data_IF_358163810594
#
_entry.id   IF_358163810594
#
_cell.length_a   1.000
_cell.length_b   1.000
_cell.length_c   1.000
_cell.angle_alpha   90.00
_cell.angle_beta   90.00
_cell.angle_gamma   90.00
#
_symmetry.space_group_name_H-M   'P 1'
#
loop_
_entity.id
_entity.type
_entity.pdbx_description
1 polymer ?
#
# COMPACT_ATOMS: atom_id res chain seq x y z
N UNK A 1 7.53 9.22 -17.14
CA UNK A 1 5.58 8.30 -17.83
C UNK A 1 4.74 8.45 -16.92
N UNK A 2 4.55 9.71 -16.92
CA UNK A 2 2.60 9.81 -15.72
C UNK A 2 1.71 8.44 -16.18
N UNK A 3 1.59 7.55 -15.32
CA UNK A 3 0.26 6.90 -15.37
C UNK A 3 -0.57 7.94 -15.14
N UNK A 4 -1.41 8.17 -16.39
CA UNK A 4 -2.65 9.04 -16.02
C UNK A 4 -4.06 8.19 -16.02
N UNK A 5 -4.64 7.63 -14.63
CA UNK A 5 -6.06 7.71 -14.93
C UNK A 5 -6.71 6.76 -15.10
N UNK A 6 -6.19 5.72 -16.35
CA UNK A 6 -7.33 4.89 -17.08
C UNK A 6 -7.81 3.52 -15.95
N UNK A 7 -6.66 3.47 -15.31
CA UNK A 7 -6.98 2.08 -14.57
C UNK A 7 -7.78 2.21 -13.42
N UNK A 8 -8.20 3.68 -12.62
CA UNK A 8 -9.40 3.95 -11.72
C UNK A 8 -11.38 3.64 -12.30
N UNK A 9 -11.20 3.25 -13.46
CA UNK A 9 -12.00 2.68 -14.21
C UNK A 9 -13.03 1.39 -13.61
N UNK A 10 -12.14 0.42 -13.21
CA UNK A 10 -12.12 -0.76 -12.84
C UNK A 10 -12.92 -0.82 -11.93
N UNK A 11 -12.51 -0.49 -10.45
CA UNK A 11 -12.33 -0.63 -9.55
C UNK A 11 -12.93 1.26 -8.65
N UNK A 12 -13.74 1.02 -7.45
CA UNK A 12 -14.28 2.12 -7.03
C UNK A 12 -13.73 2.04 -5.16
N UNK A 13 -13.32 3.30 -4.66
CA UNK A 13 -13.51 3.40 -3.12
C UNK A 13 -14.57 3.37 -2.55
N UNK A 14 -15.19 2.41 -1.57
CA UNK A 14 -16.66 2.72 -0.80
C UNK A 14 -16.36 2.41 0.78
N UNK A 15 -17.27 3.13 1.10
CA UNK A 15 -17.08 2.95 2.94
C UNK A 15 -18.22 1.76 2.95
N UNK A 16 -17.14 1.27 4.38
CA UNK A 16 -18.20 -0.17 4.63
C UNK A 16 -18.48 0.07 6.27
N UNK A 17 -18.51 1.46 6.45
CA UNK A 17 -18.96 1.42 7.93
C UNK A 17 -18.18 0.95 8.99
N UNK A 18 -18.66 0.62 9.87
CA UNK A 18 -17.41 -0.14 10.97
C UNK A 18 -16.33 -0.94 10.57
N UNK A 19 -16.32 -1.00 8.94
CA UNK A 19 -14.81 -1.86 8.44
C UNK A 19 -14.20 -0.18 7.86
N UNK A 20 -14.39 0.40 7.74
CA UNK A 20 -14.08 2.05 7.17
C UNK A 20 -13.94 1.57 5.34
N UNK A 21 -12.63 2.55 5.08
CA UNK A 21 -12.61 1.93 3.54
C UNK A 21 -12.56 1.33 2.69
N UNK A 22 -12.84 0.98 1.51
CA UNK A 22 -12.58 -0.35 0.92
C UNK A 22 -12.90 -0.34 -0.88
N UNK A 23 -12.17 -1.14 -1.66
CA UNK A 23 -11.76 -1.37 -2.30
C UNK A 23 -13.04 -2.20 -2.95
N UNK A 24 -14.07 -1.48 -4.49
CA UNK A 24 -15.35 -2.77 -4.71
C UNK A 24 -15.21 -2.61 -6.57
N UNK A 25 -15.24 -3.66 -6.91
CA UNK A 25 -15.63 -3.38 -9.06
C UNK A 25 -16.15 -2.77 -8.54
N UNK A 26 -16.58 -2.38 -9.86
CA UNK A 26 -17.00 -1.29 -10.89
C UNK A 26 -17.68 -2.35 -11.96
N UNK A 27 -17.25 -3.58 -12.33
CA UNK A 27 -17.62 -4.02 -13.46
C UNK A 27 -16.80 -5.43 -13.10
N UNK A 28 -17.36 -6.21 -14.14
CA UNK A 28 -16.54 -8.17 -13.81
C UNK A 28 -14.90 -7.80 -14.32
N UNK A 29 -13.96 -8.78 -13.31
CA UNK A 29 -12.87 -8.66 -13.79
C UNK A 29 -12.38 -10.40 -14.01
N UNK A 30 -11.68 -9.85 -15.22
CA UNK A 30 -11.19 -11.82 -15.35
C UNK A 30 -10.26 -11.76 -14.42
N UNK A 31 -9.83 -13.47 -14.26
CA UNK A 31 -8.68 -14.15 -13.78
C UNK A 31 -7.41 -13.30 -14.62
N UNK A 32 -6.46 -13.02 -13.46
CA UNK A 32 -5.29 -12.57 -13.97
C UNK A 32 -5.11 -11.40 -14.50
N UNK A 33 -6.23 -10.61 -14.63
CA UNK A 33 -6.51 -9.00 -15.09
C UNK A 33 -5.99 -8.26 -13.80
N UNK A 34 -4.90 -7.21 -14.44
CA UNK A 34 -4.23 -6.00 -13.56
C UNK A 34 -4.98 -5.12 -13.35
N UNK A 35 -5.64 -5.19 -12.07
CA UNK A 35 -6.79 -3.83 -11.16
C UNK A 35 -5.88 -2.57 -11.44
N UNK A 36 -4.51 -3.11 -10.50
CA UNK A 36 -3.93 -1.56 -10.06
C UNK A 36 -2.47 -1.71 -9.90
N UNK A 37 -1.92 -0.77 -10.16
CA UNK A 37 -0.19 -0.51 -10.45
C UNK A 37 -0.25 0.54 -9.48
N UNK A 38 -0.32 0.77 -7.85
CA UNK A 38 -0.01 1.65 -7.17
C UNK A 38 1.66 2.31 -6.83
N UNK A 39 1.98 3.40 -7.51
CA UNK A 39 3.88 3.79 -7.10
C UNK A 39 3.81 3.88 -5.42
N UNK A 40 5.07 2.98 -5.20
CA UNK A 40 5.22 2.79 -3.77
C UNK A 40 6.19 4.06 -3.34
N UNK A 41 5.68 4.85 -2.29
CA UNK A 41 6.77 6.05 -1.70
C UNK A 41 7.34 5.38 -0.42
N UNK A 42 8.97 4.99 -0.69
CA UNK A 42 9.86 4.51 0.04
C UNK A 42 10.35 5.06 0.88
N UNK A 43 10.05 4.78 2.28
CA UNK A 43 10.28 5.03 3.84
C UNK A 43 12.06 4.89 4.33
N UNK A 44 13.03 5.65 3.96
CA UNK A 44 13.91 4.92 4.37
C UNK A 44 14.33 4.84 5.71
N UNK A 45 15.32 3.56 6.18
CA UNK A 45 15.23 3.03 7.71
C UNK A 45 15.00 4.57 8.69
N UNK A 46 16.18 5.54 8.40
CA UNK A 46 15.94 7.02 9.07
C UNK A 46 14.83 7.34 9.41
N UNK A 47 13.61 6.94 8.65
CA UNK A 47 12.68 7.68 9.24
C UNK A 47 11.69 6.55 9.77
N UNK A 48 12.04 5.63 9.67
CA UNK A 48 11.10 4.22 10.42
C UNK A 48 10.72 4.49 12.03
N UNK A 49 11.62 5.44 12.54
CA UNK A 49 10.95 5.50 13.88
C UNK A 49 9.66 6.29 14.05
N UNK A 50 9.89 7.33 13.75
CA UNK A 50 8.50 8.48 13.14
C UNK A 50 7.59 8.21 12.61
N UNK A 51 7.57 6.97 11.14
CA UNK A 51 6.54 6.94 10.59
C UNK A 51 5.77 5.32 11.49
N UNK A 52 6.54 4.96 12.01
CA UNK A 52 5.80 3.09 12.58
C UNK A 52 4.83 3.78 14.08
N UNK A 53 5.56 5.34 14.33
CA UNK A 53 4.31 5.71 15.35
C UNK A 53 3.16 6.72 14.87
N UNK A 54 3.23 7.02 13.77
CA UNK A 54 2.30 7.21 12.92
C UNK A 54 1.01 6.12 12.44
N UNK A 55 -0.34 6.80 11.80
CA UNK A 55 -1.19 5.61 11.54
C UNK A 55 -0.66 5.51 9.85
N UNK A 56 0.79 5.88 9.15
CA UNK A 56 1.35 5.29 8.46
C UNK A 56 1.76 3.95 8.61
N UNK A 57 1.92 3.48 10.07
CA UNK A 57 2.01 2.20 10.39
C UNK A 57 1.20 0.96 10.36
N UNK A 58 -0.16 1.12 9.98
CA UNK A 58 -0.99 0.52 9.61
C UNK A 58 -1.15 -0.04 7.85
N UNK A 59 -0.15 0.53 7.50
CA UNK A 59 -0.53 0.62 5.63
C UNK A 59 1.68 0.54 5.30
N UNK A 60 2.24 -0.08 5.75
CA UNK A 60 3.22 0.11 5.64
C UNK A 60 3.97 -1.47 5.07
N UNK A 61 4.41 -1.23 3.82
CA UNK A 61 4.90 -2.87 3.65
C UNK A 61 6.40 -3.11 3.88
N UNK A 62 6.91 -4.22 4.57
CA UNK A 62 8.41 -4.02 4.47
C UNK A 62 8.83 -4.09 2.89
N UNK A 63 10.16 -3.17 2.85
CA UNK A 63 10.96 -3.17 1.34
C UNK A 63 12.15 -3.14 1.41
N UNK A 64 12.58 -4.13 0.38
CA UNK A 64 14.05 -4.37 -0.12
C UNK A 64 13.66 -5.82 0.27
N UNK A 65 15.34 -5.96 -0.31
CA UNK A 65 15.42 -7.81 -0.43
C UNK A 65 15.90 -8.24 1.31
N UNK A 66 15.70 -9.13 1.71
CA UNK A 66 16.18 -9.67 2.60
C UNK A 66 15.38 -8.73 3.86
N UNK A 67 14.93 -8.10 4.07
CA UNK A 67 13.56 -7.52 5.12
C UNK A 67 12.72 -8.53 5.56
N UNK A 68 12.49 -8.95 6.55
CA UNK A 68 11.41 -9.67 7.12
C UNK A 68 10.49 -9.31 8.19
N UNK A 69 9.39 -9.89 8.29
CA UNK A 69 8.66 -9.19 9.73
C UNK A 69 9.27 -8.76 10.99
N UNK A 70 9.91 -9.22 11.23
CA UNK A 70 11.01 -8.86 12.66
C UNK A 70 10.97 -7.97 12.39
N UNK A 71 11.86 -7.28 11.28
CA UNK A 71 12.05 -5.94 11.20
C UNK A 71 11.09 -4.89 11.37
N UNK A 72 9.79 -4.73 11.58
CA UNK A 72 8.70 -4.35 12.00
C UNK A 72 8.47 -3.72 12.86
N UNK A 73 9.61 -4.91 14.12
CA UNK A 73 9.57 -4.62 15.45
C UNK A 73 10.95 -3.70 16.19
N UNK A 74 11.89 -3.94 14.92
CA UNK A 74 13.06 -3.57 15.30
C UNK A 74 13.33 -1.90 14.44
N UNK A 75 12.74 -1.79 13.68
CA UNK A 75 12.98 -0.86 12.85
C UNK A 75 13.70 -0.49 12.15
N UNK A 76 14.72 -1.63 11.70
CA UNK A 76 15.22 -1.69 10.45
C UNK A 76 14.92 -2.16 9.24
N UNK A 77 15.68 -1.57 8.09
CA UNK A 77 15.24 -2.17 6.58
C UNK A 77 14.33 -0.73 6.43
N UNK A 78 14.37 -0.82 5.49
CA UNK A 78 13.03 0.28 4.75
C UNK A 78 11.94 -0.23 4.54
N UNK A 79 10.38 0.61 4.92
CA UNK A 79 9.10 0.56 4.52
C UNK A 79 8.84 0.98 3.32
N UNK A 80 7.62 0.87 2.22
CA UNK A 80 7.37 0.84 1.01
C UNK A 80 5.41 1.07 1.72
N UNK A 81 4.81 2.34 1.43
CA UNK A 81 3.58 2.89 0.96
C UNK A 81 2.98 2.88 -0.02
N UNK A 82 2.05 2.04 -0.43
CA UNK A 82 1.31 2.37 -1.86
C UNK A 82 0.00 3.11 -1.57
#
# INVERSE_FOLDING_TARGET
MLATSDMRKKVRITDFGGKGRGIVAAEPIKKGELIERSPVLVIPERDRANTDESILFTYVFMWEKGTTEEDLYTRKGRAGVT
#
